data_IF_680406774812
#
_entry.id   IF_680406774812
#
_cell.length_a   1.000
_cell.length_b   1.000
_cell.length_c   1.000
_cell.angle_alpha   90.00
_cell.angle_beta   90.00
_cell.angle_gamma   90.00
#
_symmetry.space_group_name_H-M   'P 1'
#
loop_
_entity.id
_entity.type
_entity.pdbx_description
1 polymer ?
#
# COMPACT_ATOMS: atom_id res chain seq x y z
N UNK A 1 -33.82 -12.65 0.84
CA UNK A 1 -33.20 -11.72 0.38
C UNK A 1 -32.73 -10.51 1.66
N UNK A 2 -33.28 -10.84 2.25
CA UNK A 2 -32.92 -9.80 3.29
C UNK A 2 -32.02 -10.20 4.17
N UNK A 3 -31.43 -11.50 4.52
CA UNK A 3 -30.58 -12.20 5.21
C UNK A 3 -29.18 -12.47 4.09
N UNK A 4 -29.38 -11.81 3.09
CA UNK A 4 -28.01 -11.97 2.35
C UNK A 4 -27.55 -10.66 2.41
N UNK A 5 -28.27 -9.15 3.16
CA UNK A 5 -28.11 -7.93 3.32
C UNK A 5 -26.67 -8.19 4.31
N UNK A 6 -25.57 -7.42 4.27
CA UNK A 6 -24.95 -7.50 5.13
C UNK A 6 -24.71 -5.39 5.06
N UNK A 7 -24.20 -4.78 6.92
CA UNK A 7 -23.80 -3.82 7.28
C UNK A 7 -22.89 -3.17 5.89
N UNK A 8 -23.25 -1.79 5.84
CA UNK A 8 -22.47 -1.11 4.95
C UNK A 8 -22.80 -1.73 3.15
N UNK A 9 -23.80 -2.57 3.00
CA UNK A 9 -24.16 -2.83 1.62
C UNK A 9 -24.90 -1.36 1.15
N UNK A 10 -24.40 -1.47 -0.33
CA UNK A 10 -25.56 -0.14 -1.08
C UNK A 10 -26.11 -0.68 -1.98
N UNK A 11 -27.33 -0.40 -1.65
CA UNK A 11 -28.49 -1.29 -2.28
C UNK A 11 -29.43 -0.45 -3.17
N UNK A 12 -29.91 -0.92 -4.19
CA UNK A 12 -31.24 -0.25 -4.75
C UNK A 12 -32.61 -1.17 -4.21
N UNK A 13 -33.27 -0.53 -3.91
CA UNK A 13 -34.87 -1.50 -3.31
C UNK A 13 -35.89 -0.89 -4.63
N UNK A 14 -36.66 -1.66 -5.16
CA UNK A 14 -38.37 -1.38 -5.52
C UNK A 14 -39.13 -1.42 -4.33
N UNK A 15 -39.73 -0.62 -3.77
CA UNK A 15 -40.49 -0.41 -2.77
C UNK A 15 -42.08 0.50 -3.03
N UNK A 16 -42.59 -0.20 -2.45
CA UNK A 16 -44.17 0.36 -2.57
C UNK A 16 -44.42 1.21 -1.26
N UNK A 17 -45.00 2.12 -1.14
CA UNK A 17 -45.98 3.05 0.22
C UNK A 17 -46.17 4.60 0.36
N UNK A 18 -45.53 4.53 1.39
CA UNK A 18 -45.67 6.63 1.39
C UNK A 18 -44.23 7.31 2.06
N UNK A 19 -44.29 8.20 2.23
CA UNK A 19 -42.84 8.90 2.91
C UNK A 19 -43.11 8.45 4.53
N UNK A 20 -44.00 7.57 4.94
CA UNK A 20 -43.65 7.38 6.46
C UNK A 20 -42.96 5.74 6.30
N UNK A 21 -43.61 5.20 5.42
CA UNK A 21 -43.16 3.52 5.16
C UNK A 21 -43.25 2.93 4.32
N UNK A 22 -42.26 1.99 3.68
CA UNK A 22 -41.89 1.70 2.26
C UNK A 22 -41.63 0.07 2.45
N UNK A 23 -42.53 -0.66 1.70
CA UNK A 23 -42.91 -2.05 1.33
C UNK A 23 -41.64 -2.47 0.44
N UNK A 24 -40.68 -2.89 0.99
CA UNK A 24 -39.51 -3.30 0.02
C UNK A 24 -39.80 -4.54 -0.91
N UNK A 25 -40.20 -4.57 -2.25
CA UNK A 25 -41.09 -5.80 -2.97
C UNK A 25 -39.37 -6.40 -3.49
N UNK A 26 -38.65 -5.30 -3.74
CA UNK A 26 -36.96 -6.24 -4.50
C UNK A 26 -36.03 -5.57 -4.46
N UNK A 27 -34.84 -6.24 -3.99
CA UNK A 27 -33.46 -5.80 -3.24
C UNK A 27 -32.58 -5.75 -5.22
N UNK A 28 -32.22 -4.89 -5.47
CA UNK A 28 -30.82 -4.72 -6.63
C UNK A 28 -29.38 -4.49 -6.11
N UNK A 29 -28.63 -5.36 -6.25
CA UNK A 29 -27.10 -4.95 -5.91
C UNK A 29 -26.68 -4.54 -7.09
N UNK A 30 -25.67 -3.81 -6.64
CA UNK A 30 -25.13 -2.87 -7.87
C UNK A 30 -24.55 -3.53 -8.71
N UNK A 31 -24.29 -3.65 -10.38
CA UNK A 31 -23.55 -4.64 -11.06
C UNK A 31 -22.21 -4.24 -10.94
N UNK A 32 -21.11 -5.25 -10.71
CA UNK A 32 -20.30 -4.98 -10.55
C UNK A 32 -19.61 -4.92 -12.54
N UNK A 33 -19.12 -3.80 -12.69
CA UNK A 33 -18.62 -3.71 -14.43
C UNK A 33 -16.57 -4.03 -13.67
N UNK A 34 -16.57 -5.06 -14.27
CA UNK A 34 -15.30 -5.98 -14.51
C UNK A 34 -14.82 -5.64 -15.60
N UNK A 35 -13.75 -4.58 -15.95
CA UNK A 35 -13.02 -4.66 -17.13
C UNK A 35 -12.35 -5.86 -17.52
N UNK A 36 -12.37 -5.61 -19.10
CA UNK A 36 -11.49 -6.55 -19.44
C UNK A 36 -10.28 -6.85 -18.46
N UNK A 37 -9.27 -8.00 -18.33
CA UNK A 37 -8.04 -7.84 -18.13
C UNK A 37 -7.24 -7.27 -18.78
N UNK A 38 -6.78 -6.09 -18.71
CA UNK A 38 -5.67 -5.97 -19.92
C UNK A 38 -4.24 -6.40 -19.39
N UNK A 39 -3.10 -6.69 -20.63
CA UNK A 39 -2.23 -7.82 -20.58
C UNK A 39 -1.30 -6.78 -21.29
N UNK A 40 0.34 -6.59 -20.40
CA UNK A 40 1.03 -6.24 -20.95
C UNK A 40 1.93 -7.36 -21.44
N UNK A 41 2.64 -6.87 -22.51
CA UNK A 41 3.49 -8.05 -23.88
C UNK A 41 4.88 -8.25 -22.75
N UNK A 42 5.44 -7.72 -21.98
CA UNK A 42 6.19 -8.20 -21.77
C UNK A 42 6.24 -9.08 -20.06
N UNK A 43 7.49 -9.49 -20.17
CA UNK A 43 7.56 -10.92 -19.31
C UNK A 43 8.46 -10.42 -17.74
N UNK A 44 7.72 -9.20 -17.31
CA UNK A 44 8.14 -8.73 -15.88
C UNK A 44 7.47 -8.86 -14.55
N UNK A 45 8.18 -9.01 -13.54
CA UNK A 45 7.62 -9.34 -12.08
C UNK A 45 7.39 -8.08 -11.31
N UNK A 46 6.40 -8.09 -10.67
CA UNK A 46 5.39 -6.90 -10.03
C UNK A 46 5.58 -7.45 -8.52
N UNK A 47 6.83 -7.02 -7.84
CA UNK A 47 6.66 -6.95 -5.85
C UNK A 47 5.34 -6.05 -5.28
N UNK A 48 4.58 -6.60 -4.18
CA UNK A 48 3.74 -6.06 -3.61
C UNK A 48 4.42 -6.58 -1.86
N UNK A 49 4.50 -4.94 -1.41
CA UNK A 49 5.20 -5.32 0.20
C UNK A 49 3.96 -4.18 1.09
N UNK A 50 3.62 -4.62 2.10
CA UNK A 50 3.10 -3.99 3.16
C UNK A 50 3.11 -3.94 4.23
N UNK A 51 3.35 -3.28 5.28
CA UNK A 51 3.16 -3.33 6.77
C UNK A 51 4.63 -3.91 7.43
N UNK A 52 5.81 -3.11 6.85
CA UNK A 52 7.35 -3.85 7.29
C UNK A 52 7.43 -3.22 8.69
N UNK A 53 7.18 -1.91 9.26
CA UNK A 53 6.85 -1.54 10.83
C UNK A 53 8.22 -1.91 11.18
N UNK A 54 9.06 -1.05 10.63
CA UNK A 54 10.68 -0.91 10.35
C UNK A 54 10.88 0.06 12.12
N UNK A 55 11.16 -0.42 13.17
CA UNK A 55 11.64 0.16 14.07
C UNK A 55 10.73 -0.26 15.42
N UNK A 56 9.96 -1.09 14.94
CA UNK A 56 8.75 -1.94 15.92
C UNK A 56 9.69 -3.00 16.42
N UNK A 57 9.53 -3.34 18.04
CA UNK A 57 9.82 -4.76 18.32
C UNK A 57 9.47 -6.33 17.54
N UNK A 58 8.37 -6.28 16.94
CA UNK A 58 7.85 -7.07 16.30
C UNK A 58 8.25 -7.07 14.79
N UNK A 59 9.18 -6.09 14.06
CA UNK A 59 9.15 -6.36 12.75
C UNK A 59 10.16 -7.74 12.18
N UNK A 60 9.82 -8.03 11.27
CA UNK A 60 10.31 -9.09 10.86
C UNK A 60 11.67 -9.15 10.08
N UNK A 61 12.80 -8.63 10.79
CA UNK A 61 13.93 -7.91 10.37
C UNK A 61 14.61 -9.15 9.46
N UNK A 62 14.44 -10.20 9.97
CA UNK A 62 15.61 -11.47 9.36
C UNK A 62 14.76 -12.04 7.82
N UNK A 63 13.03 -11.94 8.26
CA UNK A 63 12.21 -12.39 6.67
C UNK A 63 12.47 -11.31 5.82
N UNK A 64 12.87 -9.86 6.15
CA UNK A 64 12.88 -8.62 5.20
C UNK A 64 14.11 -8.95 4.49
N UNK A 65 15.31 -9.03 5.57
CA UNK A 65 16.71 -9.15 4.94
C UNK A 65 16.75 -10.40 4.22
N UNK A 66 15.90 -11.23 4.22
CA UNK A 66 16.11 -12.87 3.48
C UNK A 66 15.27 -12.30 2.05
N UNK A 67 14.48 -11.16 2.15
CA UNK A 67 13.64 -10.98 0.51
C UNK A 67 14.66 -10.07 0.18
N UNK A 68 15.38 -9.17 0.77
CA UNK A 68 16.64 -8.38 -0.08
C UNK A 68 17.95 -9.38 -0.39
N UNK A 69 18.09 -10.26 0.11
CA UNK A 69 19.36 -11.45 -0.38
C UNK A 69 18.38 -11.94 -1.60
N UNK A 70 17.39 -12.63 -1.57
CA UNK A 70 17.01 -13.12 -2.65
C UNK A 70 16.70 -12.03 -4.27
N UNK A 71 16.49 -10.48 -3.93
CA UNK A 71 15.86 -9.90 -4.72
C UNK A 71 17.00 -9.09 -5.50
N UNK A 72 18.52 -9.60 -5.31
CA UNK A 72 20.13 -9.18 -5.22
C UNK A 72 20.12 -10.64 -5.72
N UNK A 73 19.69 -11.48 -6.08
CA UNK A 73 20.40 -13.28 -5.98
C UNK A 73 20.81 -13.23 -8.00
N UNK A 74 20.35 -14.39 -8.06
CA UNK A 74 20.83 -15.22 -9.52
C UNK A 74 19.26 -15.51 -9.72
N UNK A 75 18.28 -15.97 -8.86
CA UNK A 75 17.32 -16.09 -8.66
C UNK A 75 16.12 -15.82 -10.42
N UNK A 76 15.80 -16.70 -11.12
CA UNK A 76 14.58 -16.20 -12.04
C UNK A 76 14.24 -15.89 -12.04
N UNK A 77 13.22 -15.31 -11.08
CA UNK A 77 11.73 -14.45 -11.04
C UNK A 77 12.45 -12.88 -10.33
N UNK A 78 13.44 -12.93 -9.48
CA UNK A 78 14.07 -11.90 -8.67
C UNK A 78 14.54 -11.33 -10.13
N UNK A 79 15.34 -11.43 -11.33
CA UNK A 79 15.63 -10.74 -12.05
C UNK A 79 14.88 -10.04 -13.03
N UNK A 80 13.52 -10.85 -13.27
CA UNK A 80 12.74 -10.10 -13.66
C UNK A 80 11.61 -8.64 -12.93
N UNK A 81 12.26 -8.71 -12.03
CA UNK A 81 11.31 -8.16 -11.35
C UNK A 81 11.60 -6.20 -11.76
N UNK A 82 10.11 -5.45 -11.82
CA UNK A 82 11.25 -4.20 -12.25
C UNK A 82 9.88 -3.07 -11.56
N UNK A 83 9.22 -3.49 -10.42
CA UNK A 83 8.78 -2.32 -9.63
C UNK A 83 8.21 -3.69 -8.59
N UNK A 84 8.05 -2.45 -7.49
CA UNK A 84 8.35 -2.62 -6.37
C UNK A 84 7.18 -2.00 -5.85
N UNK A 85 5.72 -2.21 -5.31
CA UNK A 85 4.75 -1.38 -4.81
C UNK A 85 4.93 -1.71 -3.25
N UNK A 86 4.62 -0.75 -2.79
CA UNK A 86 5.21 -0.63 -0.95
C UNK A 86 4.00 0.21 -0.33
N UNK A 87 2.65 -0.77 -0.43
CA UNK A 87 1.95 -0.10 0.63
C UNK A 87 1.61 0.32 2.03
N UNK A 88 2.00 0.73 2.67
CA UNK A 88 1.75 2.05 3.59
C UNK A 88 1.98 1.43 4.76
N UNK A 89 2.34 1.36 6.74
CA UNK A 89 2.88 1.00 7.54
C UNK A 89 4.35 0.54 7.27
N UNK A 90 5.15 1.68 6.94
CA UNK A 90 6.48 1.52 6.40
C UNK A 90 7.28 1.83 7.53
N UNK A 91 7.22 2.18 8.60
CA UNK A 91 7.78 2.14 9.95
C UNK A 91 6.98 2.23 10.89
N UNK A 92 7.31 1.70 12.69
CA UNK A 92 6.35 1.35 13.10
C UNK A 92 5.50 2.25 13.95
N UNK A 93 5.89 3.86 13.30
CA UNK A 93 5.99 5.00 14.03
C UNK A 93 6.01 5.22 15.59
N UNK A 94 5.38 6.35 15.76
CA UNK A 94 6.01 7.02 17.69
C UNK A 94 4.56 7.36 18.17
N UNK A 95 4.26 6.91 18.82
CA UNK A 95 2.48 7.24 19.92
C UNK A 95 1.53 7.03 18.76
N UNK A 96 1.29 6.07 17.99
CA UNK A 96 0.34 5.64 17.79
C UNK A 96 -0.58 4.98 18.08
N UNK A 97 -0.18 4.38 19.34
CA UNK A 97 -1.31 3.78 20.67
C UNK A 97 -0.50 4.03 21.99
N UNK A 98 -1.42 3.86 23.07
CA UNK A 98 -0.83 3.92 24.67
C UNK A 98 -0.13 3.49 24.70
N UNK A 99 1.43 3.48 25.15
CA UNK A 99 2.05 2.60 25.83
C UNK A 99 3.00 1.73 24.65
N UNK A 100 2.94 2.20 23.40
CA UNK A 100 4.01 2.11 22.50
C UNK A 100 5.48 2.23 22.62
N UNK A 101 5.85 2.80 23.26
CA UNK A 101 7.31 2.94 23.48
C UNK A 101 8.10 1.95 23.76
N UNK A 102 7.39 1.01 24.74
CA UNK A 102 7.88 0.05 25.26
C UNK A 102 7.89 -1.27 23.77
N UNK A 103 7.04 -1.00 22.87
CA UNK A 103 7.31 -2.12 21.50
C UNK A 103 8.27 -1.28 20.39
N UNK A 104 9.15 -0.11 20.71
CA UNK A 104 9.66 0.47 19.46
C UNK A 104 11.41 -0.13 20.18
N UNK A 105 11.56 -0.49 19.96
CA UNK A 105 13.35 -0.96 19.01
C UNK A 105 14.21 0.63 18.62
N UNK A 106 13.59 1.39 17.32
CA UNK A 106 13.78 3.06 17.39
C UNK A 106 12.97 3.96 18.24
N UNK A 107 12.97 4.47 18.73
CA UNK A 107 11.69 5.35 19.11
C UNK A 107 12.16 7.01 18.61
N UNK A 108 12.60 6.79 17.53
CA UNK A 108 12.17 7.68 16.87
C UNK A 108 12.25 8.24 15.40
N UNK A 109 10.58 8.91 14.79
CA UNK A 109 10.43 8.56 13.52
C UNK A 109 12.03 8.90 12.37
N UNK A 110 12.70 9.58 12.98
CA UNK A 110 13.36 10.04 11.97
C UNK A 110 14.77 8.52 11.49
N UNK A 111 15.05 8.32 12.59
CA UNK A 111 15.53 6.73 13.08
C UNK A 111 15.25 5.48 12.15
N UNK A 112 13.90 5.38 12.33
CA UNK A 112 12.80 4.48 11.80
C UNK A 112 13.12 4.71 10.31
N UNK A 113 13.18 5.63 9.81
CA UNK A 113 13.05 6.02 8.08
C UNK A 113 14.38 6.45 7.71
N UNK A 114 15.29 6.63 8.43
CA UNK A 114 16.75 6.42 8.19
C UNK A 114 17.03 5.05 8.34
N UNK A 115 16.63 3.80 9.21
CA UNK A 115 16.48 2.55 8.91
C UNK A 115 16.12 1.62 7.51
N UNK A 116 14.96 2.26 7.39
CA UNK A 116 14.03 1.97 6.22
C UNK A 116 15.05 2.24 5.01
N UNK A 117 15.59 3.95 4.91
CA UNK A 117 16.32 4.04 3.60
C UNK A 117 17.65 3.03 3.07
N UNK A 118 17.91 2.82 4.56
CA UNK A 118 19.33 1.75 4.45
C UNK A 118 18.55 0.12 3.83
N UNK A 119 17.34 -0.17 4.23
CA UNK A 119 17.23 -1.53 3.53
C UNK A 119 16.50 -1.07 2.33
N UNK A 120 15.93 -0.18 1.59
CA UNK A 120 15.43 0.23 0.48
C UNK A 120 16.61 0.41 -0.40
N UNK A 121 18.37 1.66 -0.23
CA UNK A 121 18.81 1.48 -0.92
C UNK A 121 19.66 -0.03 -1.34
N UNK A 122 19.29 -0.68 -0.76
CA UNK A 122 20.18 -2.63 -1.33
C UNK A 122 18.69 -2.53 -2.00
N UNK A 123 18.01 -2.16 -2.73
CA UNK A 123 17.17 -2.77 -3.76
C UNK A 123 17.85 -2.69 -5.23
N UNK A 124 18.26 -3.36 -5.96
CA UNK A 124 18.83 -2.76 -7.25
C UNK A 124 18.03 -2.25 -8.13
N UNK A 125 19.24 -0.96 -8.33
CA UNK A 125 18.66 0.30 -8.74
C UNK A 125 17.84 0.61 -10.22
N UNK A 126 17.92 -0.84 -11.09
CA UNK A 126 17.17 -0.93 -12.13
C UNK A 126 15.44 -1.59 -11.61
N UNK A 127 15.40 -1.08 -10.20
CA UNK A 127 13.87 -1.71 -10.10
C UNK A 127 13.21 -0.22 -9.24
N UNK A 128 12.24 0.19 -9.26
CA UNK A 128 11.82 1.21 -9.06
C UNK A 128 10.47 0.91 -8.27
N UNK A 129 10.82 1.64 -7.43
CA UNK A 129 9.67 1.58 -6.05
C UNK A 129 8.69 2.64 -6.02
N UNK A 130 7.61 2.29 -5.64
CA UNK A 130 6.42 2.85 -5.22
C UNK A 130 6.16 2.72 -3.88
N UNK A 131 6.52 4.23 -3.01
CA UNK A 131 5.66 3.99 -2.02
C UNK A 131 4.81 4.57 -1.45
N UNK A 132 3.60 4.49 -0.68
CA UNK A 132 2.42 5.11 -0.23
C UNK A 132 2.35 5.09 1.28
N UNK A 133 2.09 6.23 2.23
CA UNK A 133 2.08 6.01 3.85
C UNK A 133 0.79 5.02 4.17
N UNK A 134 1.01 4.71 5.44
CA UNK A 134 -0.20 3.97 6.18
C UNK A 134 -0.77 4.74 7.48
N UNK A 135 -1.05 4.32 8.30
CA UNK A 135 -1.74 4.86 9.41
C UNK A 135 -0.57 5.08 10.54
N UNK A 136 0.88 4.18 10.57
CA UNK A 136 1.48 4.40 11.13
C UNK A 136 3.00 5.58 10.82
N UNK A 137 2.85 5.50 9.46
CA UNK A 137 3.77 6.68 8.90
C UNK A 137 3.63 7.78 9.63
N UNK A 138 4.38 9.09 9.12
CA UNK A 138 4.54 10.09 9.84
C UNK A 138 3.69 11.24 8.75
N UNK A 139 2.47 10.71 8.70
CA UNK A 139 1.22 11.81 8.07
C UNK A 139 -0.10 11.53 9.05
N UNK A 140 -0.69 12.84 8.28
CA UNK A 140 -2.29 12.21 9.25
C UNK A 140 -2.71 11.09 9.00
N UNK A 141 -3.79 10.71 10.19
CA UNK A 141 -4.68 9.31 9.72
C UNK A 141 -5.55 9.44 9.04
N UNK A 142 -6.39 10.44 8.80
CA UNK A 142 -7.73 10.88 8.17
C UNK A 142 -7.18 10.88 6.65
N UNK A 143 -8.07 9.79 5.43
CA UNK A 143 -7.75 9.88 4.11
C UNK A 143 -8.15 11.13 3.95
N UNK A 144 -7.79 11.28 2.10
CA UNK A 144 -6.73 11.16 1.81
C UNK A 144 -4.74 11.28 2.51
N UNK A 145 -4.28 10.36 2.84
CA UNK A 145 -2.90 10.32 3.44
C UNK A 145 -1.99 11.36 2.42
N UNK A 146 -1.57 12.71 2.54
CA UNK A 146 -0.31 13.20 1.42
C UNK A 146 0.89 12.65 1.61
N UNK A 147 1.78 12.80 0.93
CA UNK A 147 3.17 12.13 0.54
C UNK A 147 4.14 11.89 1.82
N UNK A 148 4.55 11.23 2.11
CA UNK A 148 5.48 11.10 3.92
C UNK A 148 6.33 12.39 3.57
N UNK A 149 6.16 13.30 4.71
CA UNK A 149 6.92 14.54 4.55
C UNK A 149 8.79 14.34 4.43
N UNK A 150 9.33 15.00 3.53
CA UNK A 150 10.89 15.27 3.92
C UNK A 150 10.94 15.51 5.45
N UNK A 151 10.53 16.36 5.69
CA UNK A 151 10.74 17.11 7.67
C UNK A 151 11.23 15.67 8.37
N UNK A 152 10.18 14.28 8.14
CA UNK A 152 10.96 13.22 9.05
C UNK A 152 11.55 12.27 7.92
N UNK A 153 11.06 12.31 6.74
CA UNK A 153 12.11 10.89 5.77
C UNK A 153 13.03 11.77 5.06
N UNK A 154 14.00 12.55 5.37
CA UNK A 154 14.34 12.72 4.31
C UNK A 154 15.64 11.97 3.49
N UNK A 155 15.61 11.07 4.50
CA UNK A 155 17.34 9.81 3.89
C UNK A 155 16.22 8.82 2.63
N UNK A 156 14.77 8.90 2.99
CA UNK A 156 14.21 8.57 1.54
C UNK A 156 14.29 9.15 0.25
N UNK A 157 14.34 10.25 0.32
CA UNK A 157 14.14 11.54 -0.94
C UNK A 157 15.75 11.45 -1.61
N UNK A 158 16.46 10.57 -0.98
CA UNK A 158 18.03 10.55 -1.81
C UNK A 158 17.96 9.48 -2.52
N UNK A 159 16.80 8.32 -2.52
CA UNK A 159 16.50 6.89 -3.17
C UNK A 159 16.18 7.72 -4.35
N UNK A 160 16.90 7.31 -5.57
CA UNK A 160 17.04 7.71 -6.91
C UNK A 160 15.72 6.66 -7.58
N UNK A 161 15.27 5.48 -7.46
CA UNK A 161 14.26 4.45 -7.52
C UNK A 161 13.37 4.30 -7.07
N UNK A 162 13.65 5.68 -5.66
CA UNK A 162 11.75 5.46 -5.07
C UNK A 162 11.11 7.16 -5.43
N UNK A 163 9.62 6.67 -5.66
CA UNK A 163 8.36 7.54 -5.59
C UNK A 163 7.84 7.07 -4.73
N UNK A 164 7.71 8.34 -3.70
CA UNK A 164 7.01 8.77 -3.07
C UNK A 164 5.55 9.04 -3.48
N UNK A 165 4.24 8.19 -2.87
CA UNK A 165 2.98 8.76 -3.45
C UNK A 165 2.14 9.01 -2.35
N UNK A 166 0.82 9.53 -2.85
CA UNK A 166 0.19 9.53 -1.77
C UNK A 166 -1.44 7.93 -1.39
N UNK A 167 -1.80 8.02 -0.40
CA UNK A 167 -2.79 7.11 0.30
C UNK A 167 -4.39 7.69 0.28
N UNK A 168 -5.32 7.25 -1.31
CA UNK A 168 -4.95 6.32 -1.91
C UNK A 168 -4.42 6.89 -3.32
N UNK A 169 -3.37 6.50 -4.00
CA UNK A 169 -3.27 6.53 -5.34
C UNK A 169 -2.86 5.65 -6.64
N UNK A 170 -2.91 6.50 -7.77
CA UNK A 170 -2.99 5.60 -8.94
C UNK A 170 -1.48 5.67 -9.63
N UNK A 171 -0.74 4.19 -10.02
CA UNK A 171 0.72 4.08 -10.53
C UNK A 171 0.19 3.77 -12.21
N UNK A 172 0.18 4.47 -13.32
CA UNK A 172 0.43 4.05 -14.30
C UNK A 172 1.71 3.49 -15.06
N UNK A 173 1.58 1.93 -15.22
CA UNK A 173 2.72 1.88 -15.94
C UNK A 173 2.79 1.49 -17.28
N UNK A 174 3.67 2.26 -18.30
CA UNK A 174 3.32 2.24 -19.51
C UNK A 174 4.03 1.20 -20.59
N UNK A 175 3.94 0.61 -21.23
CA UNK A 175 4.60 -0.18 -21.88
C UNK A 175 4.12 0.19 -23.55
N UNK A 176 4.59 0.83 -24.55
CA UNK A 176 4.79 1.13 -25.75
C UNK A 176 3.40 1.78 -26.23
N UNK A 177 1.84 1.74 -26.41
CA UNK A 177 0.29 1.93 -26.39
C UNK A 177 -0.10 1.59 -25.30
N UNK A 178 0.22 0.40 -24.76
CA UNK A 178 -0.40 -0.37 -23.54
C UNK A 178 -0.47 0.65 -22.45
N UNK A 179 -1.33 0.52 -21.28
CA UNK A 179 -1.29 0.83 -19.87
C UNK A 179 -1.84 -0.26 -18.88
N UNK A 180 -1.24 -0.50 -17.94
CA UNK A 180 -1.78 -1.02 -16.67
C UNK A 180 -1.51 -0.35 -15.73
N UNK A 181 -3.21 -0.29 -14.49
CA UNK A 181 -3.32 0.71 -13.56
C UNK A 181 -3.21 0.15 -12.44
N UNK A 182 -2.54 0.51 -11.35
CA UNK A 182 -2.43 -0.25 -10.08
C UNK A 182 -2.93 0.99 -9.33
N UNK A 183 -3.93 0.30 -8.30
CA UNK A 183 -4.24 1.09 -7.02
C UNK A 183 -3.29 0.90 -6.13
N UNK A 184 -2.85 2.22 -5.34
CA UNK A 184 -1.91 1.76 -4.36
C UNK A 184 -3.05 2.38 -3.22
N UNK A 185 -3.12 1.45 -2.34
CA UNK A 185 -4.33 1.90 -1.10
C UNK A 185 -3.65 1.17 0.12
N UNK A 186 -3.46 1.19 0.98
CA UNK A 186 -3.54 1.02 2.67
C UNK A 186 -5.13 1.39 3.30
N UNK A 187 -5.68 0.18 3.83
CA UNK A 187 -6.54 0.54 4.15
C UNK A 187 -6.61 0.70 6.26
#
# INVERSE_FOLDING_TARGET
KAEELLLDDVVAVKASGNREMLFVNDILFPDSFVPEKRKLESDVNIAFLSDIHVGGSRFLQKGFENFLEWINSDNEDAKKIRYIFISGDNVDGVGIFPGQENALKLKSMHLQYAQLAKYLDMIPKNITMFMCPGQHDAVRVAEPQPIISRKYAEPLYHLNNLILVSNPAYVKLKENDKEFTVLMYHG
#
